data_IF_103183471735
#
_entry.id   IF_103183471735
#
_cell.length_a   1.000
_cell.length_b   1.000
_cell.length_c   1.000
_cell.angle_alpha   90.00
_cell.angle_beta   90.00
_cell.angle_gamma   90.00
#
_symmetry.space_group_name_H-M   'P 1'
#
loop_
_entity.id
_entity.type
_entity.pdbx_description
1 polymer ?
#
# COMPACT_ATOMS: atom_id res chain seq x y z
N UNK A 1 32.57 50.37 65.26
CA UNK A 1 31.56 49.90 64.77
C UNK A 1 31.64 49.15 63.03
N UNK A 2 31.71 47.53 63.08
CA UNK A 2 32.62 46.83 61.84
C UNK A 2 31.77 46.87 61.24
N UNK A 3 31.01 46.48 59.63
CA UNK A 3 29.95 46.41 59.24
C UNK A 3 29.83 44.51 59.03
N UNK A 4 28.82 44.06 59.52
CA UNK A 4 28.83 42.83 59.18
C UNK A 4 28.50 42.28 57.89
N UNK A 5 29.37 41.69 57.24
CA UNK A 5 29.19 40.71 55.54
C UNK A 5 28.32 39.06 55.76
N UNK A 6 27.08 39.58 55.20
CA UNK A 6 25.92 39.06 55.20
C UNK A 6 26.19 37.66 53.86
N UNK A 7 27.16 36.56 54.34
CA UNK A 7 27.74 35.18 53.11
C UNK A 7 25.84 34.88 52.41
N UNK A 8 25.17 35.04 51.44
CA UNK A 8 24.08 34.49 51.17
C UNK A 8 24.61 33.19 50.52
N UNK A 9 24.63 32.09 50.96
CA UNK A 9 24.84 30.63 50.56
C UNK A 9 23.85 30.54 49.52
N UNK A 10 24.73 29.93 48.50
CA UNK A 10 23.63 29.69 46.95
C UNK A 10 23.71 28.57 46.84
N UNK A 11 22.41 28.00 47.11
CA UNK A 11 21.88 26.29 47.22
C UNK A 11 22.20 25.96 45.82
N UNK A 12 22.89 24.36 45.83
CA UNK A 12 23.43 23.86 44.52
C UNK A 12 21.98 23.33 44.02
N UNK A 13 22.07 23.79 42.10
CA UNK A 13 21.36 23.60 41.41
C UNK A 13 20.66 21.82 41.29
N UNK A 14 19.84 21.61 41.45
CA UNK A 14 18.48 20.37 41.12
C UNK A 14 18.75 20.15 40.19
N UNK A 15 19.66 18.78 39.85
CA UNK A 15 19.82 18.57 38.29
C UNK A 15 18.63 17.69 38.48
N UNK A 16 17.42 18.16 37.05
CA UNK A 16 16.43 17.38 37.46
C UNK A 16 16.97 16.31 36.05
N UNK A 17 16.88 14.97 37.04
CA UNK A 17 17.12 13.45 36.15
C UNK A 17 16.23 13.77 34.69
N UNK A 18 16.56 13.16 33.75
CA UNK A 18 16.00 13.09 32.55
C UNK A 18 15.29 11.74 32.94
N UNK A 19 13.62 11.73 33.69
CA UNK A 19 13.01 10.63 33.94
C UNK A 19 13.06 10.08 31.97
N UNK A 20 13.50 9.05 32.05
CA UNK A 20 13.24 7.38 31.56
C UNK A 20 12.09 7.26 31.32
N UNK A 21 11.31 7.74 31.14
CA UNK A 21 9.63 7.07 30.68
C UNK A 21 9.79 6.78 29.53
N UNK A 22 8.65 5.45 29.45
CA UNK A 22 8.96 5.13 27.98
C UNK A 22 7.84 6.35 27.18
N UNK A 23 8.08 6.60 25.84
CA UNK A 23 8.08 7.39 24.86
C UNK A 23 6.26 7.94 25.40
N UNK A 24 5.37 8.88 25.07
CA UNK A 24 4.15 8.46 24.71
C UNK A 24 3.30 7.69 23.40
N UNK A 25 3.01 7.38 23.66
CA UNK A 25 2.12 6.39 22.36
C UNK A 25 2.43 7.22 20.72
N UNK A 26 2.03 8.29 21.09
CA UNK A 26 1.89 9.16 19.83
C UNK A 26 3.52 9.62 19.36
N UNK A 27 4.29 9.44 20.21
CA UNK A 27 5.90 9.73 20.15
C UNK A 27 6.33 8.52 19.50
N UNK A 28 5.91 7.34 19.91
CA UNK A 28 6.25 5.72 19.50
C UNK A 28 5.49 5.83 17.96
N UNK A 29 4.26 6.08 17.78
CA UNK A 29 3.97 6.12 16.38
C UNK A 29 4.30 6.71 15.49
N UNK A 30 4.65 8.42 15.95
CA UNK A 30 5.48 9.00 14.62
C UNK A 30 7.16 8.69 14.83
N UNK A 31 7.44 8.08 15.21
CA UNK A 31 8.73 7.44 15.19
C UNK A 31 9.10 6.41 14.13
N UNK A 32 7.99 5.49 14.23
CA UNK A 32 7.80 4.17 13.32
C UNK A 32 7.14 4.74 12.49
N UNK A 33 6.41 5.53 11.89
CA UNK A 33 5.96 6.49 10.65
C UNK A 33 7.33 6.71 9.55
N UNK A 34 8.25 7.77 10.60
CA UNK A 34 9.35 8.33 10.05
C UNK A 34 10.26 7.25 9.72
N UNK A 35 10.55 5.76 10.60
CA UNK A 35 11.25 4.53 9.60
C UNK A 35 10.70 4.10 8.44
N UNK A 36 9.39 3.90 8.80
CA UNK A 36 8.79 3.65 6.98
C UNK A 36 8.98 4.44 6.28
N UNK A 37 8.59 5.70 6.29
CA UNK A 37 9.61 6.67 5.02
C UNK A 37 10.39 6.12 4.59
N UNK A 38 11.05 6.19 5.69
CA UNK A 38 12.38 6.75 5.47
C UNK A 38 13.07 5.43 4.25
N UNK A 39 12.43 4.09 5.32
CA UNK A 39 12.52 3.20 4.34
C UNK A 39 11.70 2.99 3.05
N UNK A 40 10.76 2.91 2.56
CA UNK A 40 10.36 3.25 1.17
C UNK A 40 10.98 3.98 0.56
N UNK A 41 11.58 5.31 1.03
CA UNK A 41 12.21 6.22 -0.30
C UNK A 41 13.51 5.45 -0.67
N UNK A 42 14.20 4.73 0.74
CA UNK A 42 15.42 3.53 0.16
C UNK A 42 15.57 2.92 -1.01
N UNK A 43 14.07 1.88 -0.18
CA UNK A 43 14.26 0.78 -1.15
C UNK A 43 13.20 0.78 -2.43
N UNK A 44 12.58 1.93 -2.88
CA UNK A 44 12.32 2.20 -4.22
C UNK A 44 13.36 2.90 -5.05
N UNK A 45 14.46 3.90 -4.37
CA UNK A 45 15.16 4.69 -4.82
C UNK A 45 16.51 3.97 -5.41
N UNK A 46 16.89 2.29 -4.44
CA UNK A 46 18.12 1.74 -4.62
C UNK A 46 17.87 0.31 -4.38
N UNK A 47 17.00 -0.16 -4.59
CA UNK A 47 16.59 -1.22 -4.05
C UNK A 47 16.56 -2.11 -2.85
N UNK A 48 16.06 -3.08 -2.60
CA UNK A 48 15.89 -3.65 -1.65
C UNK A 48 17.47 -4.65 -0.82
N UNK A 49 18.08 -5.12 -1.72
CA UNK A 49 19.42 -5.37 -2.01
C UNK A 49 20.60 -4.65 -1.37
N UNK A 50 20.84 -3.13 -1.48
CA UNK A 50 21.51 -2.69 -1.68
C UNK A 50 21.15 -1.54 -0.57
N UNK A 51 19.98 -1.42 0.22
CA UNK A 51 19.31 -0.77 1.36
C UNK A 51 19.69 -1.77 2.96
N UNK A 52 20.63 -0.40 3.27
CA UNK A 52 21.06 -1.80 4.32
C UNK A 52 19.86 -0.72 6.14
N UNK A 53 20.04 -1.81 7.41
CA UNK A 53 19.41 -0.91 8.20
C UNK A 53 20.33 0.45 8.77
N UNK A 54 21.71 0.28 8.64
CA UNK A 54 22.32 1.09 8.65
C UNK A 54 21.23 2.35 7.99
N UNK A 55 21.35 2.53 6.85
CA UNK A 55 20.95 3.77 6.09
C UNK A 55 19.70 4.29 6.54
N UNK A 56 18.90 3.15 6.84
CA UNK A 56 17.96 3.51 7.09
C UNK A 56 17.81 4.53 8.59
N UNK A 57 18.22 3.26 9.52
CA UNK A 57 18.51 4.72 10.99
C UNK A 57 18.78 5.87 10.58
N UNK A 58 20.12 6.01 9.88
CA UNK A 58 20.89 6.78 9.63
C UNK A 58 19.56 8.16 8.93
N UNK A 59 18.96 7.77 8.36
CA UNK A 59 18.06 8.84 7.59
C UNK A 59 16.67 8.98 8.30
N UNK A 60 16.19 8.09 8.98
CA UNK A 60 15.34 8.53 9.71
C UNK A 60 15.31 9.39 10.69
N UNK A 61 17.00 9.45 11.33
CA UNK A 61 17.23 10.39 12.77
C UNK A 61 17.36 9.18 13.86
N UNK A 62 17.60 7.66 13.97
CA UNK A 62 17.34 7.35 15.23
C UNK A 62 18.93 5.99 15.10
N UNK A 63 18.60 5.47 16.53
CA UNK A 63 19.77 4.58 16.56
C UNK A 63 19.43 2.94 16.17
N UNK A 64 20.45 2.44 16.04
CA UNK A 64 20.46 1.11 15.86
C UNK A 64 19.39 0.09 16.92
N UNK A 65 20.04 0.61 18.07
CA UNK A 65 19.21 -0.23 19.04
C UNK A 65 17.36 0.33 18.95
N UNK A 66 16.87 1.67 18.53
CA UNK A 66 15.86 1.98 18.44
C UNK A 66 14.89 1.28 17.23
N UNK A 67 16.08 1.56 16.54
CA UNK A 67 15.09 0.48 15.25
C UNK A 67 14.72 -1.01 15.31
N UNK A 68 15.94 -1.75 16.06
CA UNK A 68 15.57 -3.48 16.14
C UNK A 68 14.59 -3.33 17.57
N UNK A 69 14.51 -2.34 18.27
CA UNK A 69 13.34 -2.25 19.38
C UNK A 69 11.81 -2.17 18.48
N UNK A 70 11.73 -1.85 17.24
CA UNK A 70 10.11 -2.17 16.39
C UNK A 70 10.07 -3.16 14.74
N UNK A 71 11.40 -3.34 14.50
CA UNK A 71 11.51 -3.89 13.80
C UNK A 71 12.76 -5.31 13.23
N UNK A 72 12.09 -6.25 14.02
CA UNK A 72 13.53 -7.32 13.63
C UNK A 72 14.52 -7.43 12.63
N UNK A 73 14.10 -7.39 11.54
CA UNK A 73 15.00 -7.54 10.41
C UNK A 73 14.82 -6.83 9.55
N UNK A 74 15.36 -6.63 8.20
CA UNK A 74 14.77 -6.29 6.91
C UNK A 74 13.69 -7.07 6.46
N UNK A 75 13.22 -7.74 6.27
CA UNK A 75 12.11 -8.06 5.86
C UNK A 75 10.76 -7.92 6.40
N UNK A 76 11.02 -7.90 7.64
CA UNK A 76 9.61 -7.29 8.46
C UNK A 76 9.91 -6.22 8.47
N UNK A 77 10.92 -5.39 8.01
CA UNK A 77 10.60 -3.88 7.73
C UNK A 77 10.44 -3.99 5.98
N UNK A 78 10.67 -4.38 5.10
CA UNK A 78 9.92 -4.49 3.99
C UNK A 78 8.17 -4.22 4.03
N UNK A 79 8.03 -5.63 4.92
CA UNK A 79 6.78 -5.90 4.63
C UNK A 79 6.19 -5.00 5.34
N UNK A 80 6.28 -4.07 6.12
CA UNK A 80 5.68 -3.34 6.39
C UNK A 80 5.71 -1.92 5.89
N UNK A 81 6.64 -1.45 4.64
CA UNK A 81 6.47 -0.78 3.91
C UNK A 81 5.91 -0.88 2.84
N UNK A 82 5.54 -2.29 2.94
CA UNK A 82 4.44 -2.60 1.26
C UNK A 82 3.19 -2.51 2.18
N UNK A 83 2.83 -2.74 3.22
CA UNK A 83 1.61 -2.22 3.82
C UNK A 83 1.06 -1.42 4.08
N UNK A 84 2.62 -0.50 4.07
CA UNK A 84 1.94 1.52 3.97
C UNK A 84 1.71 1.98 3.00
N UNK A 85 2.31 1.44 1.73
CA UNK A 85 1.76 1.58 0.68
C UNK A 85 1.00 1.10 -0.12
N UNK A 86 0.66 -0.12 0.47
CA UNK A 86 -1.11 -0.82 0.15
C UNK A 86 -2.12 0.63 1.15
N UNK A 87 -2.39 0.54 1.66
CA UNK A 87 -2.81 1.85 2.78
C UNK A 87 -3.24 3.21 2.45
N UNK A 88 -2.31 3.04 1.46
CA UNK A 88 -2.33 4.48 1.16
C UNK A 88 -2.52 4.82 -0.41
N UNK A 89 -2.84 3.64 -1.10
CA UNK A 89 -3.61 3.46 -2.52
C UNK A 89 -5.03 2.90 -1.95
N UNK A 90 -5.43 2.48 -0.94
CA UNK A 90 -6.78 1.98 -0.35
C UNK A 90 -7.64 3.33 -0.95
N UNK A 91 -8.85 2.65 -1.56
CA UNK A 91 -9.81 4.02 -1.39
C UNK A 91 -10.37 4.26 0.09
N UNK A 92 -10.64 5.75 0.17
CA UNK A 92 -11.50 5.91 1.18
C UNK A 92 -12.25 5.39 1.85
N UNK A 93 -12.65 4.97 3.38
CA UNK A 93 -13.66 3.80 3.31
C UNK A 93 -15.25 4.11 3.42
N UNK A 94 -15.51 5.79 3.17
CA UNK A 94 -16.99 6.76 3.03
C UNK A 94 -17.58 6.56 1.93
N UNK A 95 -16.55 6.26 0.53
CA UNK A 95 -16.53 6.22 -1.04
C UNK A 95 -17.99 5.23 -1.38
N UNK A 96 -18.64 5.61 -1.27
CA UNK A 96 -20.25 4.82 -1.53
C UNK A 96 -20.18 3.93 -2.83
N UNK A 97 -19.40 2.75 -3.30
CA UNK A 97 -18.88 2.13 -4.07
C UNK A 97 -20.23 1.07 -4.30
N UNK A 98 -21.31 0.95 -3.82
CA UNK A 98 -22.31 0.38 -4.02
C UNK A 98 -23.85 1.38 -3.61
N UNK A 99 -23.29 2.16 -3.83
CA UNK A 99 -24.71 2.69 -3.25
C UNK A 99 -25.64 3.18 -4.96
N UNK A 100 -26.89 2.80 -5.11
CA UNK A 100 -27.80 3.27 -5.63
C UNK A 100 -27.74 3.13 -7.71
N UNK A 101 -26.71 2.35 -7.90
CA UNK A 101 -26.22 1.62 -8.83
C UNK A 101 -26.50 0.22 -9.44
N UNK A 102 -26.43 0.53 -10.90
CA UNK A 102 -26.61 -0.83 -11.39
C UNK A 102 -25.38 -1.76 -11.25
N UNK A 103 -25.21 -3.48 -10.94
CA UNK A 103 -24.05 -3.48 -11.35
C UNK A 103 -22.86 -3.36 -12.72
N UNK A 104 -23.00 -2.41 -13.33
CA UNK A 104 -22.79 -2.26 -14.61
C UNK A 104 -21.76 -1.08 -14.00
N UNK A 105 -22.34 -0.37 -13.87
CA UNK A 105 -21.91 0.92 -13.11
C UNK A 105 -21.10 1.10 -11.98
N UNK A 106 -20.90 -0.26 -11.02
CA UNK A 106 -20.56 -0.58 -10.15
C UNK A 106 -19.29 -0.99 -10.23
N UNK A 107 -19.14 -1.90 -11.48
CA UNK A 107 -17.81 -2.65 -11.87
C UNK A 107 -16.87 -1.73 -12.53
N UNK A 108 -17.62 -0.72 -13.35
CA UNK A 108 -16.79 0.60 -13.97
C UNK A 108 -16.32 1.19 -12.51
N UNK A 109 -16.66 1.87 -11.54
CA UNK A 109 -16.08 2.29 -10.90
C UNK A 109 -15.19 1.79 -10.17
N UNK A 110 -15.09 0.49 -9.49
CA UNK A 110 -14.26 -0.43 -9.24
C UNK A 110 -13.14 -0.83 -10.05
N UNK A 111 -13.15 -0.67 -11.46
CA UNK A 111 -12.22 -1.18 -12.25
C UNK A 111 -11.27 1.06 -12.05
N UNK A 112 -12.03 1.61 -12.25
CA UNK A 112 -11.36 2.66 -12.15
C UNK A 112 -10.54 2.79 -10.93
N UNK A 113 -11.05 2.68 -9.95
CA UNK A 113 -10.15 2.12 -8.40
C UNK A 113 -9.13 1.36 -8.63
N UNK A 114 -9.04 0.14 -9.31
CA UNK A 114 -7.84 -0.70 -9.47
C UNK A 114 -7.34 -0.21 -10.32
N UNK A 115 -7.39 0.54 -11.79
CA UNK A 115 -6.13 1.06 -12.29
C UNK A 115 -5.25 2.31 -11.67
N UNK A 116 -6.13 3.18 -10.89
CA UNK A 116 -5.55 4.43 -10.00
C UNK A 116 -4.57 3.94 -9.19
N UNK A 117 -5.13 2.38 -8.26
CA UNK A 117 -4.58 1.70 -7.07
C UNK A 117 -3.18 1.99 -7.38
N UNK A 118 -2.95 0.38 -8.91
CA UNK A 118 -2.13 -0.31 -9.12
C UNK A 118 -1.15 0.70 -10.36
N UNK A 119 -1.69 1.71 -11.06
CA UNK A 119 -0.58 2.23 -11.47
C UNK A 119 -0.25 3.49 -10.95
N UNK A 120 -0.43 3.99 -9.62
CA UNK A 120 0.44 5.07 -8.90
C UNK A 120 1.61 5.18 -9.13
N UNK A 121 2.50 6.11 -8.39
CA UNK A 121 3.48 5.97 -8.51
C UNK A 121 4.46 4.75 -7.60
N UNK A 122 3.98 4.83 -6.74
CA UNK A 122 4.28 3.79 -5.22
C UNK A 122 3.89 2.59 -5.88
N UNK A 123 2.97 2.05 -6.17
CA UNK A 123 2.34 0.85 -6.69
C UNK A 123 3.62 0.20 -7.96
N UNK A 124 3.32 1.04 -9.13
CA UNK A 124 4.03 0.73 -9.69
C UNK A 124 5.71 0.53 -9.64
N UNK A 125 6.87 1.95 -8.62
CA UNK A 125 8.05 1.63 -8.39
C UNK A 125 8.17 0.23 -7.25
N UNK A 126 7.02 0.09 -6.51
CA UNK A 126 6.88 -1.58 -5.53
C UNK A 126 7.22 -2.37 -6.78
N UNK A 127 6.24 -2.33 -7.64
CA UNK A 127 6.37 -3.57 -8.70
C UNK A 127 7.34 -3.69 -9.22
N UNK A 128 8.00 -2.75 -9.80
CA UNK A 128 9.26 -2.84 -10.40
C UNK A 128 10.52 -3.11 -9.77
N UNK A 129 10.63 -3.10 -8.43
CA UNK A 129 11.78 -3.75 -7.49
C UNK A 129 11.26 -5.26 -7.08
N UNK A 130 10.16 -5.77 -6.74
CA UNK A 130 9.34 -6.84 -6.70
C UNK A 130 10.03 -7.54 -7.88
N UNK A 131 9.97 -7.28 -9.04
CA UNK A 131 10.10 -7.95 -10.18
C UNK A 131 11.61 -7.82 -10.37
N UNK A 132 12.29 -7.03 -10.34
CA UNK A 132 13.83 -7.15 -10.48
C UNK A 132 14.19 -7.70 -9.45
N UNK A 133 14.04 -7.63 -8.18
CA UNK A 133 14.94 -8.32 -7.11
C UNK A 133 14.30 -9.85 -6.28
N UNK A 134 13.14 -10.11 -7.06
CA UNK A 134 12.37 -11.58 -6.15
C UNK A 134 13.06 -12.82 -6.29
N UNK A 135 13.99 -12.86 -7.83
CA UNK A 135 14.40 -13.85 -7.69
C UNK A 135 15.47 -14.22 -6.69
N UNK A 136 16.11 -13.37 -6.23
CA UNK A 136 17.44 -13.36 -5.29
C UNK A 136 16.61 -13.08 -3.80
N UNK A 137 15.35 -12.22 -3.95
CA UNK A 137 14.80 -12.42 -2.24
C UNK A 137 13.40 -12.50 -2.48
N UNK A 138 13.58 -13.87 -2.78
CA UNK A 138 11.54 -14.74 -2.79
C UNK A 138 10.61 -13.72 -1.94
N UNK A 139 11.04 -13.24 -0.32
CA UNK A 139 10.34 -12.75 0.37
C UNK A 139 9.70 -11.71 -0.06
N UNK A 140 9.95 -10.71 -1.44
CA UNK A 140 9.39 -9.62 -1.52
C UNK A 140 8.11 -9.67 -1.74
N UNK A 141 8.12 -11.00 -3.39
CA UNK A 141 6.86 -11.31 -3.58
C UNK A 141 5.55 -11.98 -2.36
N UNK A 142 6.27 -12.82 -1.66
CA UNK A 142 5.06 -13.17 -0.44
C UNK A 142 4.75 -12.23 0.18
N UNK A 143 6.26 -10.81 0.80
CA UNK A 143 5.17 -10.05 1.16
C UNK A 143 4.22 -8.78 0.59
N UNK A 144 3.69 -8.90 -0.63
CA UNK A 144 3.06 -8.47 -1.30
C UNK A 144 2.00 -9.24 -1.70
N UNK A 145 1.72 -10.17 -1.39
CA UNK A 145 0.96 -11.15 -1.71
C UNK A 145 0.47 -11.17 0.07
N UNK A 146 0.82 -11.61 0.86
CA UNK A 146 0.57 -11.68 2.17
C UNK A 146 -0.12 -10.63 2.65
N UNK A 147 0.15 -9.01 2.20
CA UNK A 147 -0.70 -7.78 2.77
C UNK A 147 -1.84 -8.14 2.78
N UNK A 148 -2.96 -8.77 1.89
CA UNK A 148 -4.36 -9.25 1.89
C UNK A 148 -5.12 -8.55 1.12
N UNK A 149 -4.52 -7.19 0.37
CA UNK A 149 -5.17 -6.32 -0.31
C UNK A 149 -5.70 -6.82 -1.26
N UNK A 150 -4.92 -7.60 -1.66
CA UNK A 150 -5.71 -8.27 -2.81
C UNK A 150 -6.87 -9.25 -2.96
N UNK A 151 -6.70 -10.20 -2.35
CA UNK A 151 -7.92 -10.53 -1.21
C UNK A 151 -8.95 -9.85 -0.70
N UNK A 152 -8.80 -8.99 -0.11
CA UNK A 152 -9.40 -8.09 0.16
C UNK A 152 -10.56 -7.56 -1.09
N UNK A 153 -9.85 -7.25 -1.82
CA UNK A 153 -10.41 -6.85 -2.93
C UNK A 153 -11.48 -7.85 -4.17
N UNK A 154 -10.96 -8.96 -3.77
CA UNK A 154 -11.15 -10.18 -4.63
C UNK A 154 -12.66 -10.79 -3.44
N UNK A 155 -12.70 -10.64 -2.19
CA UNK A 155 -14.01 -10.98 -1.28
C UNK A 155 -15.04 -10.03 -1.72
N UNK A 156 -14.67 -8.86 -1.89
CA UNK A 156 -15.58 -7.49 -2.17
C UNK A 156 -16.12 -7.60 -3.28
N UNK A 157 -15.36 -8.21 -4.23
CA UNK A 157 -16.07 -8.35 -5.76
C UNK A 157 -17.05 -9.22 -5.64
N UNK A 158 -16.32 -10.45 -5.14
CA UNK A 158 -17.08 -12.09 -5.70
C UNK A 158 -18.16 -11.77 -4.66
N UNK A 159 -18.41 -10.92 -3.68
CA UNK A 159 -19.28 -11.02 -2.54
C UNK A 159 -20.79 -10.34 -3.28
N UNK A 160 -20.14 -9.14 -4.14
CA UNK A 160 -20.90 -8.17 -5.15
C UNK A 160 -21.66 -9.15 -5.89
N UNK A 161 -20.71 -9.64 -6.97
CA UNK A 161 -21.20 -10.83 -7.24
C UNK A 161 -22.18 -11.90 -7.63
N UNK A 162 -21.80 -12.31 -6.45
CA UNK A 162 -23.04 -13.25 -5.88
C UNK A 162 -24.18 -13.14 -5.53
N UNK A 163 -23.90 -11.80 -4.60
CA UNK A 163 -25.54 -11.05 -4.47
C UNK A 163 -26.28 -10.37 -5.94
N UNK A 164 -25.62 -10.05 -7.07
CA UNK A 164 -26.13 -9.45 -7.76
C UNK A 164 -26.38 -10.72 -8.97
N UNK A 165 -25.84 -11.67 -8.70
CA UNK A 165 -26.24 -12.83 -10.21
C UNK A 165 -26.36 -13.56 -9.46
N UNK A 166 -27.51 -13.73 -9.03
CA UNK A 166 -28.02 -15.42 -7.95
C UNK A 166 -28.76 -16.48 -9.29
N UNK A 167 -29.18 -16.47 -10.22
CA UNK A 167 -29.26 -17.27 -11.24
C UNK A 167 -27.93 -18.07 -11.93
N UNK A 168 -26.43 -17.28 -11.70
CA UNK A 168 -25.67 -17.40 -12.33
C UNK A 168 -25.07 -19.17 -11.45
N UNK A 169 -25.94 -19.93 -10.39
CA UNK A 169 -24.82 -21.16 -9.86
C UNK A 169 -23.98 -20.75 -9.19
N UNK A 170 -23.50 -19.23 -9.24
CA UNK A 170 -22.19 -19.02 -8.77
C UNK A 170 -22.37 -18.95 -7.01
N UNK A 171 -21.36 -20.22 -6.31
CA UNK A 171 -21.17 -20.34 -5.51
C UNK A 171 -19.97 -19.29 -5.06
N UNK A 172 -19.68 -19.31 -3.38
CA UNK A 172 -18.48 -18.32 -2.82
C UNK A 172 -17.66 -18.43 -3.89
N UNK A 173 -17.04 -19.95 -4.55
CA UNK A 173 -15.75 -19.92 -4.40
C UNK A 173 -15.91 -19.77 -5.88
N UNK A 174 -17.07 -19.22 -7.44
CA UNK A 174 -17.24 -19.14 -8.50
C UNK A 174 -16.54 -17.63 -8.42
N UNK A 175 -17.68 -16.94 -6.98
CA UNK A 175 -17.72 -15.42 -7.13
C UNK A 175 -15.80 -14.98 -6.83
N UNK A 176 -15.68 -15.69 -6.21
CA UNK A 176 -14.09 -15.26 -6.07
C UNK A 176 -12.71 -15.39 -6.92
N UNK A 177 -12.88 -16.55 -7.97
CA UNK A 177 -12.41 -16.38 -9.21
C UNK A 177 -12.72 -15.13 -9.97
N UNK A 178 -13.89 -15.80 -10.10
CA UNK A 178 -14.28 -14.01 -11.18
C UNK A 178 -14.23 -13.12 -10.79
N UNK A 179 -14.14 -12.51 -9.24
CA UNK A 179 -13.59 -11.67 -9.15
C UNK A 179 -11.89 -11.24 -9.23
N UNK A 180 -11.36 -12.76 -9.13
CA UNK A 180 -9.82 -12.90 -9.74
C UNK A 180 -9.40 -12.16 -10.85
N UNK A 181 -10.45 -13.09 -11.95
CA UNK A 181 -10.38 -12.36 -13.41
C UNK A 181 -10.90 -11.41 -13.79
N UNK A 182 -11.17 -10.63 -13.05
CA UNK A 182 -11.86 -8.95 -13.20
C UNK A 182 -10.83 -8.09 -13.13
N UNK A 183 -10.12 -8.63 -11.89
CA UNK A 183 -9.35 -7.53 -11.31
C UNK A 183 -7.90 -7.64 -12.32
N UNK A 184 -7.89 -9.33 -12.58
CA UNK A 184 -6.42 -9.28 -13.64
C UNK A 184 -6.39 -8.71 -14.70
N UNK A 185 -7.99 -8.92 -15.65
CA UNK A 185 -8.70 -8.29 -16.68
C UNK A 185 -8.33 -6.69 -16.74
N UNK A 186 -8.61 -5.76 -15.81
CA UNK A 186 -8.38 -4.59 -15.72
C UNK A 186 -7.33 -4.11 -15.28
N UNK A 187 -5.84 -4.81 -14.66
CA UNK A 187 -5.05 -4.12 -14.39
C UNK A 187 -3.89 -4.93 -15.12
N UNK A 188 -3.90 -5.66 -16.12
CA UNK A 188 -2.85 -6.53 -16.00
C UNK A 188 -1.86 -5.81 -17.58
N UNK A 189 -2.60 -5.59 -18.57
CA UNK A 189 -2.57 -4.96 -19.64
C UNK A 189 -1.74 -3.43 -19.58
N UNK A 190 -2.40 -2.15 -18.76
CA UNK A 190 -2.24 -1.11 -18.54
C UNK A 190 -0.80 -1.24 -17.17
N UNK A 191 -0.75 -2.11 -16.51
CA UNK A 191 0.55 -2.14 -15.55
C UNK A 191 1.57 -2.42 -16.76
N UNK A 192 1.52 -3.92 -17.53
CA UNK A 192 2.44 -3.91 -18.62
C UNK A 192 3.16 -2.92 -19.09
N UNK A 193 2.20 -2.46 -19.70
CA UNK A 193 2.70 -0.85 -20.58
C UNK A 193 3.22 0.17 -19.95
N UNK A 194 2.74 0.44 -18.65
CA UNK A 194 3.44 1.75 -17.55
C UNK A 194 4.94 0.94 -17.08
N UNK A 195 5.08 -0.52 -17.25
CA UNK A 195 6.52 -1.39 -17.19
C UNK A 195 7.27 -1.12 -18.31
N UNK A 196 7.12 -0.47 -19.49
CA UNK A 196 7.95 -0.29 -20.55
C UNK A 196 7.67 -1.55 -21.21
N UNK A 197 6.81 -2.54 -21.16
CA UNK A 197 6.10 -3.55 -22.52
C UNK A 197 5.30 -2.69 -23.01
N UNK A 198 5.03 -1.33 -24.17
CA UNK A 198 4.59 -1.01 -24.61
C UNK A 198 4.37 0.60 -24.32
N UNK A 199 3.71 1.97 -24.97
CA UNK A 199 3.46 2.76 -24.89
C UNK A 199 2.28 2.96 -23.54
N UNK A 200 2.43 3.51 -22.19
CA UNK A 200 1.91 3.63 -21.14
C UNK A 200 0.42 4.36 -22.11
N UNK A 201 -0.76 3.63 -21.33
CA UNK A 201 -2.19 4.48 -21.25
C UNK A 201 -2.42 5.94 -21.09
N UNK A 202 -2.94 6.40 -21.99
CA UNK A 202 -3.35 8.16 -21.19
C UNK A 202 -4.66 8.15 -20.57
N UNK A 203 -5.03 8.64 -19.90
CA UNK A 203 -6.75 9.25 -18.85
C UNK A 203 -7.52 8.29 -19.72
N UNK A 204 -7.77 9.25 -21.10
CA UNK A 204 -9.15 8.61 -22.05
C UNK A 204 -8.77 6.97 -22.59
N UNK A 205 -7.46 6.52 -22.87
CA UNK A 205 -7.65 5.02 -22.98
C UNK A 205 -7.90 3.62 -21.80
N UNK A 206 -7.22 4.88 -21.02
CA UNK A 206 -8.01 3.83 -19.53
C UNK A 206 -9.20 3.63 -19.33
N UNK A 207 -10.03 5.05 -19.31
CA UNK A 207 -11.44 4.77 -19.09
C UNK A 207 -12.16 3.95 -19.63
N UNK A 208 -11.34 4.22 -21.42
CA UNK A 208 -12.62 3.33 -22.71
C UNK A 208 -12.09 1.93 -22.38
N UNK A 209 -10.68 1.45 -21.57
CA UNK A 209 -10.34 0.09 -21.27
C UNK A 209 -11.40 -0.35 -20.38
N UNK A 210 -11.58 -0.19 -18.85
CA UNK A 210 -12.22 0.22 -17.84
C UNK A 210 -14.08 -0.45 -18.39
N UNK A 211 -14.26 0.42 -19.28
CA UNK A 211 -15.66 0.39 -20.07
C UNK A 211 -15.68 -1.33 -21.01
N UNK A 212 -14.48 -1.16 -21.69
CA UNK A 212 -14.28 -2.62 -22.71
C UNK A 212 -14.32 -4.17 -21.18
N UNK A 213 -13.22 -4.32 -20.46
CA UNK A 213 -13.21 -5.11 -19.61
C UNK A 213 -14.78 -5.09 -18.92
N UNK A 214 -15.19 -3.89 -18.53
CA UNK A 214 -16.75 -4.63 -18.26
C UNK A 214 -17.91 -4.84 -19.05
N UNK A 215 -17.43 -4.65 -19.62
CA UNK A 215 -18.15 -5.21 -21.41
C UNK A 215 -18.22 -6.74 -21.90
N UNK A 216 -16.99 -6.74 -21.51
CA UNK A 216 -16.30 -8.29 -21.91
C UNK A 216 -16.96 -9.02 -20.86
N UNK A 217 -16.66 -8.28 -19.62
CA UNK A 217 -16.85 -9.64 -18.24
C UNK A 217 -18.15 -9.76 -18.11
N UNK A 218 -19.04 -8.82 -18.16
CA UNK A 218 -20.95 -9.37 -18.07
C UNK A 218 -21.27 -9.73 -19.05
N UNK A 219 -21.01 -9.74 -20.81
CA UNK A 219 -21.54 -9.33 -22.03
C UNK A 219 -20.94 -10.77 -22.61
N UNK A 220 -19.88 -11.12 -21.97
CA UNK A 220 -18.90 -12.41 -22.97
C UNK A 220 -18.58 -11.26 -24.02
N UNK A 221 -17.74 -12.05 -25.19
CA UNK A 221 -17.06 -11.30 -26.34
C UNK A 221 -18.37 -10.75 -27.19
N UNK A 222 -19.56 -11.72 -26.96
CA UNK A 222 -20.03 -11.10 -28.27
C UNK A 222 -20.97 -9.46 -27.87
N UNK A 223 -20.66 -8.95 -26.34
CA UNK A 223 -21.06 -7.92 -25.91
C UNK A 223 -20.13 -6.63 -26.85
N UNK A 224 -19.01 -7.29 -27.11
CA UNK A 224 -17.93 -6.41 -27.36
C UNK A 224 -18.82 -5.99 -29.31
N UNK A 225 -19.03 -7.03 -29.95
CA UNK A 225 -19.48 -7.10 -31.20
C UNK A 225 -20.90 -5.93 -31.52
N UNK A 226 -21.75 -5.28 -30.35
CA UNK A 226 -22.51 -4.89 -30.14
C UNK A 226 -22.73 -3.05 -30.34
N UNK A 227 -21.26 -2.64 -30.76
CA UNK A 227 -21.32 -1.24 -30.94
C UNK A 227 -20.55 -0.93 -32.07
N UNK A 228 -21.55 -1.13 -33.41
CA UNK A 228 -20.95 -0.33 -34.78
C UNK A 228 -22.70 0.67 -35.15
#
# INVERSE_FOLDING_TARGET
MPAEVIIVQVAPAIRVGRRSGRPPRADALLLRERILKSATELFLDQGYGSTTIEAVAARAGVSKRTFYDRFDDKSVLFAAVVHRIIEQIRPPADVPLLAGADLRSVLRRLAGLILRATLSPQAMALTRLVAAESARFPQLALAVENDGGTEEATNLIGGLLARELPDAKVGLKSGVFAAQQFIHMVATVPQRRAMGYGTPMSAAELEAWAIDVVRLFLDGYQGLSSND
#
